data_IF_636542566554
#
_entry.id   IF_636542566554
#
_cell.length_a   1.000
_cell.length_b   1.000
_cell.length_c   1.000
_cell.angle_alpha   90.00
_cell.angle_beta   90.00
_cell.angle_gamma   90.00
#
_symmetry.space_group_name_H-M   'P 1'
#
loop_
_entity.id
_entity.type
_entity.pdbx_description
1 polymer ?
#
# COMPACT_ATOMS: atom_id res chain seq x y z
N UNK A 1 19.68 12.00 34.66
CA UNK A 1 20.55 10.91 34.47
C UNK A 1 19.07 9.95 33.91
N UNK A 2 18.09 9.73 32.98
CA UNK A 2 16.90 8.58 32.56
C UNK A 2 17.86 7.55 32.22
N UNK A 3 17.92 6.43 33.04
CA UNK A 3 17.81 5.22 32.42
C UNK A 3 16.87 4.79 31.46
N UNK A 4 17.35 4.36 29.90
CA UNK A 4 16.94 4.43 28.81
C UNK A 4 17.10 2.59 28.78
N UNK A 5 15.89 1.99 29.84
CA UNK A 5 15.64 0.51 29.86
C UNK A 5 15.36 0.33 28.25
N UNK A 6 16.61 -0.43 27.94
CA UNK A 6 16.31 -1.36 26.41
C UNK A 6 15.33 -2.25 26.50
N UNK A 7 13.98 -2.09 25.34
CA UNK A 7 14.00 -3.44 25.26
C UNK A 7 14.18 -4.18 24.58
N UNK A 8 14.63 -5.46 25.22
CA UNK A 8 14.93 -6.61 25.03
C UNK A 8 14.10 -7.60 24.63
N UNK A 9 13.57 -7.84 23.65
CA UNK A 9 12.64 -8.38 22.74
C UNK A 9 13.25 -9.83 23.47
N UNK A 10 12.04 -10.43 23.59
CA UNK A 10 12.61 -12.03 24.19
C UNK A 10 12.91 -12.84 23.03
N UNK A 11 13.91 -13.87 23.12
CA UNK A 11 14.25 -14.83 22.19
C UNK A 11 12.63 -15.48 21.45
N UNK A 12 12.39 -15.44 19.78
CA UNK A 12 11.38 -16.51 19.56
C UNK A 12 11.97 -17.44 19.62
N UNK A 13 10.59 -18.37 20.66
CA UNK A 13 10.25 -19.69 20.74
C UNK A 13 10.62 -21.00 19.41
N UNK A 14 11.27 -21.57 19.06
CA UNK A 14 11.68 -22.69 17.96
C UNK A 14 9.88 -23.13 17.82
N UNK A 15 9.29 -23.06 16.92
CA UNK A 15 8.55 -23.84 15.96
C UNK A 15 7.01 -24.09 16.57
N UNK A 16 6.73 -22.94 17.54
CA UNK A 16 4.63 -22.98 17.49
C UNK A 16 4.53 -21.27 17.19
N UNK A 17 4.64 -20.43 16.69
CA UNK A 17 3.68 -19.70 16.75
C UNK A 17 2.60 -19.68 16.51
N UNK A 18 1.94 -19.67 18.42
CA UNK A 18 0.38 -19.35 18.39
C UNK A 18 -0.17 -18.20 17.44
N UNK A 19 -1.51 -18.06 16.46
CA UNK A 19 -1.54 -17.31 15.53
C UNK A 19 -1.40 -15.56 16.04
N UNK A 20 -1.83 -15.59 17.44
CA UNK A 20 -1.13 -14.59 18.51
C UNK A 20 -0.09 -13.44 18.74
N UNK A 21 1.25 -14.45 18.13
CA UNK A 21 1.97 -13.79 18.64
C UNK A 21 3.10 -14.17 17.28
N UNK A 22 2.64 -14.12 16.40
CA UNK A 22 3.72 -13.52 14.50
C UNK A 22 3.11 -12.71 14.08
N UNK A 23 4.34 -11.91 14.53
CA UNK A 23 4.65 -10.20 13.85
C UNK A 23 3.90 -10.27 12.02
N UNK A 24 4.14 -11.18 11.06
CA UNK A 24 3.61 -10.85 9.95
C UNK A 24 2.00 -10.91 9.92
N UNK A 25 1.39 -11.84 10.98
CA UNK A 25 -0.23 -11.90 10.86
C UNK A 25 -0.88 -10.83 11.57
N UNK A 26 0.16 -9.82 12.53
CA UNK A 26 -0.15 -8.45 13.12
C UNK A 26 0.32 -7.81 11.95
N UNK A 27 0.89 -7.74 11.30
CA UNK A 27 0.55 -6.57 10.01
C UNK A 27 -0.59 -6.79 9.57
N UNK A 28 -0.32 -7.94 9.04
CA UNK A 28 -2.08 -8.21 8.14
C UNK A 28 -3.43 -7.64 9.15
N UNK A 29 -3.36 -7.90 10.26
CA UNK A 29 -4.27 -7.18 10.92
C UNK A 29 -3.98 -5.56 11.40
N UNK A 30 -3.02 -5.10 11.32
CA UNK A 30 -2.91 -3.43 11.66
C UNK A 30 -3.08 -2.86 10.28
N UNK A 31 -3.00 -3.58 9.14
CA UNK A 31 -3.37 -3.17 7.59
C UNK A 31 -4.92 -3.41 7.56
N UNK A 32 -5.37 -4.21 8.06
CA UNK A 32 -7.24 -4.36 7.91
C UNK A 32 -7.63 -2.97 9.06
N UNK A 33 -7.10 -3.07 10.01
CA UNK A 33 -7.47 -2.13 10.87
C UNK A 33 -7.51 -0.90 10.26
N UNK A 34 -6.25 -0.28 9.67
CA UNK A 34 -6.10 0.56 9.35
C UNK A 34 -6.72 1.12 8.46
N UNK A 35 -6.93 -0.09 7.43
CA UNK A 35 -8.05 0.63 6.24
C UNK A 35 -9.33 0.10 6.47
N UNK A 36 -9.76 -0.28 7.34
CA UNK A 36 -11.27 -0.33 7.84
C UNK A 36 -11.62 1.04 8.66
N UNK A 37 -10.32 2.23 9.51
CA UNK A 37 -10.70 3.38 9.81
C UNK A 37 -10.73 4.54 8.27
N UNK A 38 -9.67 4.34 7.61
CA UNK A 38 -9.98 4.65 6.52
C UNK A 38 -11.38 5.18 5.80
N UNK A 39 -11.61 3.38 5.35
CA UNK A 39 -12.99 3.43 4.47
C UNK A 39 -14.00 4.26 5.62
N UNK A 40 -14.35 4.36 7.11
CA UNK A 40 -15.54 4.50 7.61
C UNK A 40 -15.78 6.05 8.03
N UNK A 41 -14.79 6.63 7.06
CA UNK A 41 -14.95 8.29 6.87
C UNK A 41 -15.68 8.49 5.31
N UNK A 42 -16.91 7.56 5.32
CA UNK A 42 -17.73 7.74 4.06
C UNK A 42 -17.40 7.61 3.00
N UNK A 43 -16.35 6.78 2.40
CA UNK A 43 -15.86 6.71 1.06
C UNK A 43 -16.50 5.29 0.81
N UNK A 44 -17.17 5.79 -0.71
CA UNK A 44 -18.07 4.72 -1.36
C UNK A 44 -17.73 4.67 -2.64
N UNK A 45 -18.10 4.13 -3.32
CA UNK A 45 -17.80 3.65 -4.68
C UNK A 45 -16.58 2.80 -4.75
N UNK A 46 -15.89 2.80 -5.75
CA UNK A 46 -14.66 2.10 -6.06
C UNK A 46 -13.74 2.03 -5.02
N UNK A 47 -13.55 3.41 -4.32
CA UNK A 47 -12.57 3.53 -2.96
C UNK A 47 -12.68 2.41 -1.93
N UNK A 48 -13.95 1.91 -2.08
CA UNK A 48 -14.13 0.93 -0.83
C UNK A 48 -13.62 -0.44 -1.20
N UNK A 49 -13.59 -1.11 -2.62
CA UNK A 49 -12.98 -1.77 -2.80
C UNK A 49 -11.39 -1.88 -2.40
N UNK A 50 -10.85 -3.31 -1.87
CA UNK A 50 -9.51 -3.13 -2.13
C UNK A 50 -8.54 -2.81 -3.29
N UNK A 51 -7.43 -2.67 -2.61
CA UNK A 51 -6.31 -2.03 -3.56
C UNK A 51 -6.72 -0.86 -4.83
N UNK A 52 -7.69 -0.26 -4.51
CA UNK A 52 -8.43 0.69 -5.05
C UNK A 52 -7.48 2.12 -5.11
N UNK A 53 -7.53 2.68 -3.28
CA UNK A 53 -6.58 3.31 -3.05
C UNK A 53 -4.76 3.39 -3.63
N UNK A 54 -4.18 2.19 -3.96
CA UNK A 54 -2.98 1.72 -4.22
C UNK A 54 -3.23 2.21 -5.72
N UNK A 55 -4.02 2.22 -6.44
CA UNK A 55 -3.93 2.48 -8.00
C UNK A 55 -4.08 3.77 -7.74
N UNK A 56 -4.84 4.60 -7.44
CA UNK A 56 -4.97 6.14 -7.01
C UNK A 56 -3.55 6.71 -7.06
N UNK A 57 -3.47 6.25 -5.85
CA UNK A 57 -2.04 6.66 -5.48
C UNK A 57 -0.51 6.49 -6.41
N UNK A 58 -0.86 5.58 -7.05
CA UNK A 58 0.32 5.36 -8.09
C UNK A 58 0.10 6.15 -9.39
N UNK A 59 -1.28 6.36 -9.75
CA UNK A 59 -1.29 7.39 -10.76
C UNK A 59 -0.94 8.78 -10.11
N UNK A 60 -1.28 8.94 -9.43
CA UNK A 60 -0.92 10.10 -8.78
C UNK A 60 0.14 11.01 -8.53
N UNK A 61 1.36 9.85 -7.65
CA UNK A 61 2.74 9.69 -8.08
C UNK A 61 3.39 9.87 -9.49
N UNK A 62 2.67 9.14 -10.67
CA UNK A 62 3.37 9.06 -11.99
C UNK A 62 3.02 10.33 -12.46
N UNK A 63 1.60 11.13 -12.18
CA UNK A 63 0.86 12.13 -12.89
C UNK A 63 0.22 11.32 -14.66
N UNK A 64 1.10 10.18 -14.98
CA UNK A 64 0.68 9.54 -16.10
C UNK A 64 1.05 7.92 -15.68
N UNK A 65 0.33 7.53 -16.06
CA UNK A 65 0.62 5.95 -15.62
C UNK A 65 0.10 5.25 -16.96
N UNK A 66 1.04 3.87 -17.59
CA UNK A 66 0.65 2.90 -18.20
C UNK A 66 -0.11 1.61 -17.30
N UNK A 67 -1.10 1.23 -17.48
CA UNK A 67 -1.60 0.02 -16.50
C UNK A 67 -0.51 -1.18 -16.12
N UNK A 68 0.71 -1.18 -17.07
CA UNK A 68 1.85 -1.97 -16.74
C UNK A 68 2.74 -1.82 -15.71
N UNK A 69 2.69 -0.32 -16.06
CA UNK A 69 3.25 0.66 -14.89
C UNK A 69 2.74 0.67 -13.41
N UNK A 70 1.42 0.38 -13.36
CA UNK A 70 0.71 0.53 -12.19
C UNK A 70 0.67 -0.92 -11.59
N UNK A 71 0.96 -1.92 -12.15
CA UNK A 71 1.08 -3.08 -11.80
C UNK A 71 2.12 -3.29 -11.71
N UNK A 72 3.38 -2.80 -12.02
CA UNK A 72 4.60 -2.80 -11.09
C UNK A 72 4.93 -2.09 -10.04
N UNK A 73 4.16 -0.76 -9.84
CA UNK A 73 4.46 -0.60 -8.33
C UNK A 73 3.12 -0.45 -7.97
N UNK A 74 2.15 -1.16 -7.83
CA UNK A 74 0.88 -1.85 -6.67
C UNK A 74 1.28 -3.51 -6.28
N UNK A 75 1.90 -4.08 -7.29
CA UNK A 75 2.10 -5.09 -7.50
C UNK A 75 0.67 -6.38 -7.26
N UNK A 76 -0.68 -5.55 -7.75
CA UNK A 76 -1.47 -6.18 -7.98
C UNK A 76 -1.64 -6.85 -9.39
N UNK A 77 -2.57 -7.95 -9.12
CA UNK A 77 -2.65 -8.47 -10.80
C UNK A 77 -3.08 -7.92 -11.78
N UNK A 78 -2.60 -8.17 -12.62
CA UNK A 78 -3.48 -7.30 -14.39
C UNK A 78 -4.47 -6.99 -13.87
N UNK A 79 -5.37 -8.42 -14.27
CA UNK A 79 -6.90 -8.13 -14.08
C UNK A 79 -7.53 -7.45 -13.24
N UNK A 80 -7.25 -7.16 -11.93
CA UNK A 80 -7.31 -6.58 -10.66
C UNK A 80 -7.17 -5.18 -11.09
N UNK A 81 -5.87 -4.69 -11.56
CA UNK A 81 -5.64 -3.11 -11.88
C UNK A 81 -6.87 -2.74 -13.30
N UNK A 82 -7.14 -4.01 -14.17
CA UNK A 82 -8.23 -3.24 -15.22
C UNK A 82 -9.72 -2.96 -14.56
N UNK A 83 -9.57 -3.95 -13.91
CA UNK A 83 -11.37 -3.75 -13.24
C UNK A 83 -11.11 -2.47 -12.32
N UNK A 84 -10.60 -2.07 -11.55
CA UNK A 84 -10.05 -1.28 -10.59
C UNK A 84 -9.89 0.44 -11.85
N UNK A 85 -9.35 -0.26 -12.74
CA UNK A 85 -8.96 1.16 -13.80
C UNK A 85 -10.43 1.60 -14.43
N UNK A 86 -11.48 0.58 -14.98
CA UNK A 86 -12.41 0.35 -16.02
C UNK A 86 -13.45 1.31 -14.37
N UNK A 87 -13.58 0.95 -13.42
CA UNK A 87 -14.81 1.32 -12.29
C UNK A 87 -14.25 3.35 -12.13
N UNK A 88 -12.95 3.27 -11.81
CA UNK A 88 -12.50 4.66 -11.74
C UNK A 88 -12.97 5.46 -12.75
N UNK A 89 -12.60 4.95 -14.09
CA UNK A 89 -13.54 5.48 -15.09
C UNK A 89 -14.61 5.82 -15.07
N UNK A 90 -15.20 5.28 -14.72
CA UNK A 90 -17.46 5.17 -14.88
C UNK A 90 -17.69 5.89 -13.63
N UNK A 91 -16.24 6.71 -12.46
CA UNK A 91 -16.70 7.44 -11.60
C UNK A 91 -15.87 8.34 -11.93
N UNK A 92 -15.25 8.60 -13.14
CA UNK A 92 -14.73 10.06 -13.25
C UNK A 92 -13.74 10.11 -12.64
N UNK A 93 -12.96 9.54 -11.97
CA UNK A 93 -11.48 9.64 -11.29
C UNK A 93 -10.38 9.60 -11.92
N UNK A 94 -10.50 8.93 -13.25
CA UNK A 94 -9.48 8.61 -14.16
C UNK A 94 -9.91 9.32 -15.85
N UNK A 95 -8.89 9.72 -16.30
CA UNK A 95 -9.22 9.33 -18.06
C UNK A 95 -8.14 8.83 -18.74
N UNK A 96 -8.37 7.99 -19.83
CA UNK A 96 -7.42 6.77 -20.49
C UNK A 96 -7.32 8.00 -21.68
N UNK A 97 -6.03 7.67 -22.25
CA UNK A 97 -5.62 8.86 -23.31
C UNK A 97 -4.93 7.53 -24.03
N UNK A 98 -4.19 7.80 -25.37
CA UNK A 98 -3.15 7.04 -26.16
C UNK A 98 -1.99 8.03 -25.91
N UNK A 99 -0.90 7.71 -26.26
CA UNK A 99 0.18 8.21 -25.71
C UNK A 99 0.82 8.46 -27.00
N UNK A 100 0.96 9.80 -26.97
CA UNK A 100 1.44 10.83 -28.25
C UNK A 100 2.47 10.49 -28.81
N UNK A 101 3.77 10.07 -28.22
CA UNK A 101 4.95 8.68 -28.73
C UNK A 101 4.85 7.48 -29.36
N UNK A 102 3.67 6.99 -28.68
CA UNK A 102 3.08 5.58 -29.01
C UNK A 102 1.53 5.01 -28.95
N UNK A 103 1.03 5.65 -30.02
CA UNK A 103 -0.58 5.63 -30.06
C UNK A 103 -1.24 4.00 -29.94
N UNK A 104 -0.17 2.96 -29.87
CA UNK A 104 -0.80 1.68 -28.88
C UNK A 104 -0.47 1.52 -27.94
N UNK A 105 -0.05 2.37 -26.93
CA UNK A 105 0.47 2.50 -25.77
C UNK A 105 -0.95 3.11 -24.89
N UNK A 106 -1.80 2.72 -23.95
CA UNK A 106 -2.72 3.32 -23.44
C UNK A 106 -2.38 4.17 -21.92
N UNK A 107 -2.42 5.29 -21.97
CA UNK A 107 -2.08 5.74 -20.53
C UNK A 107 -3.35 6.71 -19.74
N UNK A 108 -3.01 6.53 -18.33
CA UNK A 108 -4.35 6.35 -17.61
C UNK A 108 -3.43 7.86 -16.22
N UNK A 109 -4.46 9.15 -16.09
CA UNK A 109 -4.07 9.79 -15.27
C UNK A 109 -5.67 10.49 -14.53
N UNK A 110 -5.34 11.07 -13.62
CA UNK A 110 -6.42 11.97 -12.44
C UNK A 110 -6.90 12.75 -13.05
N UNK A 111 -8.34 12.72 -12.95
CA UNK A 111 -8.93 13.86 -13.36
C UNK A 111 -8.83 14.99 -12.23
N UNK A 112 -9.77 16.71 -12.23
CA UNK A 112 -9.48 17.48 -11.06
C UNK A 112 -10.19 16.42 -9.93
N UNK A 113 -11.17 15.53 -10.16
CA UNK A 113 -12.23 14.93 -9.31
C UNK A 113 -11.51 13.67 -8.62
N UNK A 114 -10.42 12.99 -9.12
CA UNK A 114 -9.87 11.92 -8.84
C UNK A 114 -8.82 12.17 -8.13
N UNK A 115 -7.89 13.69 -8.45
CA UNK A 115 -7.01 14.24 -7.63
C UNK A 115 -7.85 14.72 -6.01
N UNK A 116 -8.82 15.12 -6.66
CA UNK A 116 -9.70 15.87 -4.68
C UNK A 116 -9.76 14.84 -4.19
N UNK A 117 -10.13 13.35 -4.95
CA UNK A 117 -9.95 12.15 -3.81
C UNK A 117 -8.76 11.72 -3.08
N UNK A 118 -8.07 11.78 -3.90
CA UNK A 118 -6.20 11.29 -3.89
C UNK A 118 -6.93 11.83 -2.72
N UNK A 119 -6.37 13.66 -2.36
CA UNK A 119 -5.78 14.68 -1.60
C UNK A 119 -6.76 14.35 -0.19
N UNK A 120 -8.39 14.16 -0.34
CA UNK A 120 -8.90 13.43 0.92
C UNK A 120 -8.66 12.53 1.52
N UNK A 121 -8.29 11.54 0.55
CA UNK A 121 -7.74 10.25 1.35
C UNK A 121 -6.10 10.35 2.05
N UNK A 122 -5.54 10.91 1.49
CA UNK A 122 -3.64 11.18 2.23
C UNK A 122 -4.53 11.69 3.60
N UNK A 123 -5.09 13.11 3.44
CA UNK A 123 -5.42 13.63 4.98
C UNK A 123 -5.90 12.35 5.75
N UNK A 124 -7.04 11.26 5.65
CA UNK A 124 -7.66 10.35 6.35
C UNK A 124 -6.62 9.17 6.57
N UNK A 125 -5.51 9.29 5.72
CA UNK A 125 -4.12 8.55 6.06
C UNK A 125 -3.50 9.10 7.35
N UNK A 126 -2.91 10.10 7.02
CA UNK A 126 -2.10 10.74 8.02
C UNK A 126 -3.03 11.00 9.74
N UNK A 127 -4.27 11.77 9.18
CA UNK A 127 -5.14 10.83 11.06
C UNK A 127 -5.05 9.60 11.24
N UNK A 128 -5.04 8.76 10.98
CA UNK A 128 -4.98 7.16 10.80
C UNK A 128 -3.47 6.65 11.70
N UNK A 129 -2.63 7.50 10.62
CA UNK A 129 -0.93 6.82 11.13
C UNK A 129 -0.69 7.93 12.53
N UNK A 130 -1.09 8.94 12.47
CA UNK A 130 -1.14 9.49 14.10
C UNK A 130 -1.85 9.02 15.20
N UNK A 131 -2.85 8.43 14.73
CA UNK A 131 -3.73 7.67 15.69
C UNK A 131 -3.08 6.06 16.20
N UNK A 132 -2.37 5.85 15.12
CA UNK A 132 -2.09 4.80 15.31
C UNK A 132 -0.68 4.57 15.91
N UNK A 133 0.20 5.69 15.71
CA UNK A 133 1.72 5.65 16.33
C UNK A 133 1.53 6.48 17.39
N UNK A 134 0.53 7.13 17.74
CA UNK A 134 0.90 7.66 18.74
C UNK A 134 1.10 7.13 20.44
N UNK A 135 2.25 7.82 20.99
CA UNK A 135 2.98 7.07 22.33
C UNK A 135 4.06 6.65 21.80
N UNK A 136 4.71 6.80 20.25
CA UNK A 136 6.09 6.28 20.50
C UNK A 136 7.20 7.31 19.75
N UNK A 137 8.12 7.13 20.43
CA UNK A 137 9.14 8.99 20.59
C UNK A 137 10.07 8.07 18.90
N UNK A 138 10.33 9.21 18.57
CA UNK A 138 11.40 9.03 17.38
C UNK A 138 12.13 8.65 17.46
N UNK A 139 13.14 7.64 18.06
CA UNK A 139 14.08 6.46 18.44
C UNK A 139 13.02 5.24 18.39
N UNK A 140 11.87 5.35 18.76
CA UNK A 140 11.03 3.85 18.68
C UNK A 140 10.79 3.77 17.09
N UNK A 141 10.24 4.80 16.63
CA UNK A 141 9.47 4.85 14.94
C UNK A 141 10.64 4.66 14.39
N UNK A 142 12.09 5.37 14.34
CA UNK A 142 13.64 4.86 13.81
C UNK A 142 13.47 3.05 13.68
N UNK A 143 13.87 2.73 14.75
CA UNK A 143 13.76 1.36 14.97
C UNK A 143 12.47 0.84 14.41
N UNK A 144 11.26 0.46 14.36
CA UNK A 144 10.20 -0.05 14.25
C UNK A 144 10.11 0.41 12.42
N UNK A 145 10.06 0.95 12.00
CA UNK A 145 10.43 1.79 10.19
C UNK A 145 12.16 0.59 9.93
N UNK A 146 12.83 0.67 10.64
CA UNK A 146 13.95 -0.80 10.32
C UNK A 146 13.63 -1.94 10.19
N UNK A 147 12.86 -2.52 10.97
CA UNK A 147 12.40 -3.83 11.54
C UNK A 147 11.01 -4.31 10.30
N UNK A 148 10.48 -3.04 9.85
CA UNK A 148 9.46 -3.39 9.04
C UNK A 148 10.04 -3.63 7.55
N UNK A 149 11.58 -2.35 7.33
CA UNK A 149 12.34 -2.50 5.66
C UNK A 149 12.99 -3.99 5.67
N UNK A 150 12.91 -4.56 6.98
CA UNK A 150 13.98 -5.83 6.67
C UNK A 150 12.97 -6.58 6.42
N UNK A 151 11.94 -7.01 6.85
CA UNK A 151 10.71 -8.05 6.73
C UNK A 151 10.22 -7.45 5.04
N UNK A 152 9.95 -6.73 4.72
CA UNK A 152 9.82 -6.02 3.55
C UNK A 152 10.73 -6.73 2.30
N UNK A 153 11.71 -6.55 2.74
CA UNK A 153 13.36 -6.67 1.94
C UNK A 153 13.05 -8.60 1.39
N UNK A 154 13.37 -8.69 2.92
CA UNK A 154 13.11 -10.50 2.55
C UNK A 154 12.17 -11.26 2.19
N UNK A 155 10.80 -10.46 1.86
CA UNK A 155 10.02 -10.84 1.28
C UNK A 155 9.83 -10.59 -0.54
N UNK A 156 10.73 -9.38 -0.41
CA UNK A 156 10.95 -9.08 -2.17
C UNK A 156 11.89 -10.09 -2.64
N UNK A 157 13.09 -10.22 -2.08
CA UNK A 157 14.00 -11.33 -1.95
C UNK A 157 13.70 -12.77 -2.54
N UNK A 158 12.85 -13.27 -1.96
CA UNK A 158 12.06 -14.46 -1.68
C UNK A 158 10.75 -14.40 -3.23
N UNK A 159 10.44 -13.43 -3.23
CA UNK A 159 9.75 -13.51 -4.59
C UNK A 159 10.47 -12.94 -5.86
N UNK A 160 11.36 -12.27 -5.82
CA UNK A 160 12.77 -12.30 -6.97
C UNK A 160 13.16 -13.88 -7.10
N UNK A 161 13.52 -14.81 -6.28
CA UNK A 161 14.04 -15.91 -6.18
C UNK A 161 13.39 -16.83 -7.15
N UNK A 162 11.46 -16.94 -6.36
CA UNK A 162 10.76 -17.68 -7.12
C UNK A 162 10.22 -17.53 -9.04
N UNK A 163 11.16 -16.28 -9.05
CA UNK A 163 10.52 -15.94 -10.34
C UNK A 163 11.55 -16.35 -11.11
N UNK A 164 12.75 -16.90 -11.10
CA UNK A 164 13.99 -17.17 -11.47
C UNK A 164 14.01 -18.86 -12.04
N UNK A 165 13.67 -19.33 -10.70
CA UNK A 165 13.48 -20.75 -10.94
C UNK A 165 12.25 -20.96 -11.83
N UNK A 166 11.14 -20.67 -12.45
CA UNK A 166 10.11 -20.64 -13.17
C UNK A 166 10.45 -20.17 -14.57
N UNK A 167 11.38 -19.20 -14.89
CA UNK A 167 11.76 -19.26 -16.48
C UNK A 167 13.25 -20.50 -16.78
N UNK A 168 13.50 -21.03 -15.59
CA UNK A 168 14.75 -21.94 -15.96
C UNK A 168 13.85 -23.36 -16.55
#
# INVERSE_FOLDING_TARGET
>A
MGNKKSVVLPPMPPHRCEIRDNPVKLCHEISRLSGARVRSANIEGIMSQHGARLVLSAIAAEKQASQRRIVEITHLRPPTVSIILRRMQDEGMVELFSNPEDKREVRVRLTEYGESVDRNGIEKIKETDALALKGFDESELESFMAMLYKVRQNLLDAMSADTKEKEE
#
